data_IF_562307167465
#
_entry.id   IF_562307167465
#
_cell.length_a   1.000
_cell.length_b   1.000
_cell.length_c   1.000
_cell.angle_alpha   90.00
_cell.angle_beta   90.00
_cell.angle_gamma   90.00
#
_symmetry.space_group_name_H-M   'P 1'
#
loop_
_entity.id
_entity.type
_entity.pdbx_description
1 polymer ?
#
# COMPACT_ATOMS: atom_id res chain seq x y z
N UNK A 1 25.81 -8.36 -21.32
CA UNK A 1 26.53 -6.65 -21.59
C UNK A 1 25.63 -5.97 -21.08
N UNK A 2 25.94 -5.67 -19.91
CA UNK A 2 24.59 -4.61 -18.76
C UNK A 2 24.98 -2.74 -19.18
N UNK A 3 23.54 -2.43 -19.45
CA UNK A 3 22.66 -1.23 -19.63
C UNK A 3 22.91 -0.29 -18.77
N UNK A 4 23.73 0.85 -18.60
CA UNK A 4 24.07 1.54 -17.44
C UNK A 4 22.85 2.30 -17.01
N UNK A 5 22.70 2.55 -15.56
CA UNK A 5 21.33 3.43 -15.13
C UNK A 5 21.69 4.68 -15.24
N UNK A 6 20.92 5.51 -15.25
CA UNK A 6 20.81 6.77 -14.33
C UNK A 6 21.94 7.22 -13.28
N UNK A 7 23.29 8.17 -14.06
CA UNK A 7 24.27 8.30 -12.79
C UNK A 7 25.07 7.36 -13.19
N UNK A 8 25.40 6.40 -13.68
CA UNK A 8 26.22 5.70 -13.75
C UNK A 8 27.54 5.88 -14.77
N UNK A 9 26.93 7.59 -15.57
CA UNK A 9 27.97 8.34 -16.71
C UNK A 9 27.08 9.17 -16.20
N UNK A 10 28.42 10.32 -15.60
CA UNK A 10 28.44 11.62 -15.30
C UNK A 10 27.71 12.45 -15.90
N UNK A 11 26.40 12.72 -16.36
CA UNK A 11 26.21 13.74 -16.92
C UNK A 11 24.38 13.92 -16.37
N UNK A 12 23.62 14.67 -15.58
CA UNK A 12 22.18 15.15 -15.75
C UNK A 12 21.43 15.00 -17.03
N UNK A 13 20.67 14.64 -16.71
CA UNK A 13 19.53 14.62 -17.88
C UNK A 13 19.41 16.49 -18.60
N UNK A 14 19.04 17.27 -17.75
CA UNK A 14 19.25 18.75 -18.27
C UNK A 14 20.53 19.21 -18.37
N UNK A 15 22.07 18.77 -18.12
CA UNK A 15 22.74 19.79 -18.74
C UNK A 15 22.87 18.92 -20.21
N UNK A 16 22.35 17.62 -20.37
CA UNK A 16 22.37 17.27 -21.84
C UNK A 16 21.42 18.07 -22.56
N UNK A 17 20.32 18.57 -22.35
CA UNK A 17 19.18 19.13 -23.35
C UNK A 17 19.91 20.85 -23.00
N UNK A 18 20.70 21.04 -22.53
CA UNK A 18 21.53 22.45 -22.22
C UNK A 18 22.37 22.34 -23.36
N UNK A 19 23.13 20.89 -23.30
CA UNK A 19 24.21 21.00 -24.10
C UNK A 19 24.16 20.89 -25.77
N UNK A 20 22.67 19.90 -25.87
CA UNK A 20 22.28 20.09 -27.41
C UNK A 20 21.35 21.00 -27.92
N UNK A 21 20.97 21.97 -27.04
CA UNK A 21 20.53 23.47 -27.30
C UNK A 21 21.54 24.31 -28.25
N UNK A 22 22.92 24.28 -27.44
CA UNK A 22 24.20 25.41 -28.25
C UNK A 22 24.86 24.28 -29.49
N UNK A 23 24.41 23.21 -29.63
CA UNK A 23 24.70 22.92 -30.93
C UNK A 23 25.61 21.66 -30.90
N UNK A 24 25.98 21.03 -29.74
CA UNK A 24 26.79 19.61 -29.39
C UNK A 24 25.87 18.69 -29.80
N UNK A 25 26.35 17.43 -30.70
CA UNK A 25 25.58 16.69 -30.79
C UNK A 25 26.19 15.41 -30.01
N UNK A 26 25.10 15.15 -28.77
CA UNK A 26 25.48 14.13 -27.74
C UNK A 26 24.75 13.14 -28.70
N UNK A 27 25.03 11.76 -28.37
CA UNK A 27 24.55 10.45 -28.54
C UNK A 27 22.86 10.44 -28.69
N UNK A 28 22.28 10.85 -27.32
CA UNK A 28 20.94 11.02 -27.26
C UNK A 28 20.08 11.68 -28.43
N UNK A 29 20.42 11.97 -29.00
CA UNK A 29 20.15 13.39 -29.91
C UNK A 29 19.54 11.99 -31.39
N UNK A 30 20.67 11.43 -31.56
CA UNK A 30 20.51 10.34 -32.87
C UNK A 30 19.54 8.92 -32.59
N UNK A 31 18.99 8.81 -31.63
CA UNK A 31 18.80 7.25 -30.60
C UNK A 31 17.25 7.67 -30.26
N UNK A 32 16.53 7.76 -31.01
CA UNK A 32 15.03 7.58 -30.79
C UNK A 32 14.62 6.53 -30.06
N UNK A 33 15.36 5.28 -30.99
CA UNK A 33 15.16 3.90 -30.18
C UNK A 33 15.66 3.52 -29.17
N UNK A 34 16.51 4.21 -28.15
CA UNK A 34 17.18 4.10 -27.32
C UNK A 34 16.56 5.19 -26.25
N UNK A 35 16.29 6.39 -26.53
CA UNK A 35 15.14 6.89 -25.25
C UNK A 35 13.90 6.39 -24.85
N UNK A 36 13.61 5.94 -26.07
CA UNK A 36 11.99 5.31 -25.97
C UNK A 36 12.41 3.55 -25.02
N UNK A 37 13.49 3.00 -25.29
CA UNK A 37 13.80 2.18 -24.38
C UNK A 37 14.48 2.29 -22.49
N UNK A 38 14.64 3.95 -22.78
CA UNK A 38 15.21 4.13 -21.59
C UNK A 38 13.29 4.69 -20.64
N UNK A 39 12.99 5.52 -21.51
CA UNK A 39 11.81 5.77 -20.78
C UNK A 39 10.83 4.11 -20.62
N UNK A 40 10.62 3.43 -21.10
CA UNK A 40 10.05 2.37 -21.07
C UNK A 40 10.70 1.56 -19.74
N UNK A 41 11.82 1.33 -20.19
CA UNK A 41 12.90 0.62 -18.54
C UNK A 41 12.27 1.86 -17.56
N UNK A 42 12.54 2.78 -17.53
CA UNK A 42 12.19 3.92 -16.36
C UNK A 42 10.80 3.91 -15.81
N UNK A 43 9.98 3.86 -16.33
CA UNK A 43 7.88 3.50 -16.42
C UNK A 43 7.75 2.21 -16.04
N UNK A 44 8.81 1.16 -16.13
CA UNK A 44 8.59 -0.18 -15.50
C UNK A 44 9.20 -0.43 -14.36
N UNK A 45 10.72 0.10 -13.91
CA UNK A 45 10.45 0.47 -12.45
C UNK A 45 9.71 1.23 -11.42
N UNK A 46 8.87 2.41 -12.04
CA UNK A 46 7.77 3.16 -11.35
C UNK A 46 6.83 2.32 -11.06
N UNK A 47 6.46 1.64 -12.37
CA UNK A 47 4.87 1.18 -12.17
C UNK A 47 5.17 -0.13 -11.07
N UNK A 48 6.45 -0.47 -11.03
CA UNK A 48 6.97 -1.83 -9.94
C UNK A 48 6.95 -1.37 -8.45
N UNK A 49 7.54 -0.49 -8.25
CA UNK A 49 7.31 -0.06 -7.03
C UNK A 49 5.83 0.81 -6.30
N UNK A 50 5.42 1.64 -7.66
CA UNK A 50 3.87 2.52 -7.39
C UNK A 50 2.87 0.72 -7.13
N UNK A 51 2.76 -0.15 -7.48
CA UNK A 51 2.24 -1.23 -6.95
C UNK A 51 2.81 -1.93 -5.90
N UNK A 52 3.91 -1.70 -5.04
CA UNK A 52 4.08 -2.47 -4.37
C UNK A 52 3.87 -1.85 -2.98
N UNK A 53 3.46 0.12 -3.14
CA UNK A 53 3.08 0.94 -2.28
C UNK A 53 2.13 0.58 -2.26
N UNK A 54 0.92 0.47 -3.06
CA UNK A 54 -0.49 0.52 -3.41
C UNK A 54 -0.83 -0.78 -3.00
N UNK A 55 -0.17 -2.32 -3.10
CA UNK A 55 -0.85 -3.37 -1.94
C UNK A 55 -0.33 -3.26 -0.39
N UNK A 56 0.97 -2.53 0.13
CA UNK A 56 0.71 -2.70 1.40
C UNK A 56 -0.11 -1.76 1.86
N UNK A 57 -0.25 -0.77 1.29
CA UNK A 57 -1.94 0.41 1.30
C UNK A 57 -3.20 -1.08 1.54
N UNK A 58 -3.46 -1.28 0.56
CA UNK A 58 -4.62 -2.39 0.73
C UNK A 58 -4.57 -3.38 1.49
N UNK A 59 -3.20 -4.10 2.19
CA UNK A 59 -3.17 -4.67 3.06
C UNK A 59 -3.45 -4.18 4.53
N UNK A 60 -2.85 -2.90 4.56
CA UNK A 60 -3.07 -2.38 6.37
C UNK A 60 -4.42 -2.10 6.15
N UNK A 61 -4.93 -1.53 4.92
CA UNK A 61 -6.66 -1.27 5.28
C UNK A 61 -7.80 -2.42 6.13
N UNK A 62 -7.11 -3.36 4.91
CA UNK A 62 -7.70 -4.94 4.86
C UNK A 62 -7.64 -5.09 6.46
N UNK A 63 -6.33 -5.26 7.05
CA UNK A 63 -6.21 -5.89 8.75
C UNK A 63 -6.79 -5.18 9.61
N UNK A 64 -6.73 -3.49 8.92
CA UNK A 64 -8.15 -3.11 10.08
C UNK A 64 -9.23 -2.96 10.16
N UNK A 65 -9.82 -3.36 8.90
CA UNK A 65 -10.94 -3.81 8.46
C UNK A 65 -11.29 -4.98 9.55
N UNK A 66 -10.46 -6.27 9.34
CA UNK A 66 -10.47 -7.31 10.20
C UNK A 66 -10.23 -7.22 11.71
N UNK A 67 -9.61 -6.58 11.89
CA UNK A 67 -9.17 -6.47 13.56
C UNK A 67 -10.70 -5.51 14.42
N UNK A 68 -11.34 -4.16 13.08
CA UNK A 68 -12.97 -3.84 13.52
C UNK A 68 -13.53 -4.99 13.81
N UNK A 69 -13.60 -5.75 12.70
CA UNK A 69 -14.79 -6.78 12.55
C UNK A 69 -15.21 -7.74 13.78
N UNK A 70 -14.06 -8.27 13.93
CA UNK A 70 -13.74 -9.05 15.47
C UNK A 70 -13.19 -8.56 16.47
N UNK A 71 -12.98 -7.37 16.78
CA UNK A 71 -13.77 -6.51 18.03
C UNK A 71 -15.02 -6.54 18.47
N UNK A 72 -15.69 -6.09 16.90
CA UNK A 72 -16.98 -5.88 16.65
C UNK A 72 -17.93 -7.20 17.56
N UNK A 73 -17.50 -8.50 16.77
CA UNK A 73 -18.26 -10.03 16.90
C UNK A 73 -17.69 -10.11 18.21
N UNK A 74 -16.12 -10.29 18.99
CA UNK A 74 -16.26 -9.81 20.32
C UNK A 74 -17.14 -9.49 21.30
N UNK A 75 -17.55 -8.27 21.13
CA UNK A 75 -18.13 -7.63 21.74
C UNK A 75 -19.42 -7.89 21.86
N UNK A 76 -20.03 -8.30 20.88
CA UNK A 76 -21.57 -8.82 20.95
C UNK A 76 -21.90 -10.34 21.49
N UNK A 77 -20.77 -11.37 21.35
CA UNK A 77 -20.50 -12.71 22.37
C UNK A 77 -20.75 -11.96 23.65
N UNK A 78 -19.91 -10.61 24.12
CA UNK A 78 -19.97 -10.55 25.49
C UNK A 78 -21.08 -10.33 25.99
N UNK A 79 -21.41 -9.01 25.20
CA UNK A 79 -23.16 -8.75 25.34
C UNK A 79 -23.85 -9.98 25.62
N UNK A 80 -23.63 -10.99 24.71
CA UNK A 80 -24.77 -12.28 24.79
C UNK A 80 -24.75 -13.24 25.94
N UNK A 81 -23.69 -13.37 26.36
CA UNK A 81 -23.07 -13.89 27.33
C UNK A 81 -23.61 -12.95 28.77
N UNK A 82 -23.05 -11.67 29.03
CA UNK A 82 -23.97 -10.65 29.57
C UNK A 82 -25.35 -10.86 30.29
N UNK A 83 -26.46 -10.58 28.98
CA UNK A 83 -27.52 -11.18 28.99
C UNK A 83 -27.93 -12.51 29.39
N UNK A 84 -27.75 -13.60 29.14
CA UNK A 84 -27.67 -15.12 29.76
C UNK A 84 -27.69 -15.12 31.37
N UNK A 85 -26.07 -14.52 31.86
CA UNK A 85 -26.18 -14.31 33.07
C UNK A 85 -27.39 -13.57 33.74
N UNK A 86 -28.08 -12.76 33.17
CA UNK A 86 -28.80 -11.47 33.83
C UNK A 86 -29.97 -12.50 33.74
N UNK A 87 -30.41 -12.97 32.31
CA UNK A 87 -31.56 -13.65 32.44
C UNK A 87 -31.90 -15.28 33.43
N UNK A 88 -30.71 -15.91 34.00
CA UNK A 88 -30.51 -16.64 35.50
C UNK A 88 -30.36 -16.26 36.43
N UNK A 89 -29.96 -14.61 36.50
CA UNK A 89 -29.93 -13.93 37.81
C UNK A 89 -31.63 -13.31 38.16
N UNK A 90 -32.50 -12.82 37.68
CA UNK A 90 -34.01 -12.76 37.54
C UNK A 90 -35.04 -13.89 37.23
N UNK A 91 -34.14 -15.01 37.35
CA UNK A 91 -35.10 -16.10 37.70
C UNK A 91 -34.85 -16.62 39.34
N UNK A 92 -34.09 -16.57 39.98
CA UNK A 92 -33.73 -16.95 41.26
C UNK A 92 -34.36 -16.14 42.59
N UNK A 93 -34.44 -14.97 42.00
CA UNK A 93 -35.34 -13.91 43.19
C UNK A 93 -37.19 -14.45 43.42
N UNK A 94 -37.48 -14.89 42.33
CA UNK A 94 -39.13 -15.65 42.38
C UNK A 94 -39.56 -16.55 42.75
N UNK A 95 -38.53 -17.27 43.67
CA UNK A 95 -38.71 -18.15 44.83
C UNK A 95 -38.47 -17.82 46.27
N UNK A 96 -38.66 -16.91 47.46
CA UNK A 96 -38.57 -16.22 48.28
C UNK A 96 -39.34 -15.76 48.78
N UNK A 97 -41.01 -16.21 48.81
CA UNK A 97 -41.69 -15.71 49.46
C UNK A 97 -41.66 -15.84 50.84
N UNK A 98 -41.75 -15.11 52.03
CA UNK A 98 -41.68 -15.61 53.61
C UNK A 98 -42.28 -16.25 53.83
N UNK A 99 -42.22 -16.61 54.94
CA UNK A 99 -43.12 -17.86 56.22
C UNK A 99 -43.15 -17.39 57.29
#
# INVERSE_FOLDING_TARGET
>A
MRIPRRGEVGWTGTEIEQLETVGYVMSGSRHKRMNAIRIRKENQVYTAEEKRALALITFEERQQKENKILGEFRSMLLDAQREKERAADDGIDASAQPK
#
